data_IF_683696485304
#
_entry.id   IF_683696485304
#
_cell.length_a   1.000
_cell.length_b   1.000
_cell.length_c   1.000
_cell.angle_alpha   90.00
_cell.angle_beta   90.00
_cell.angle_gamma   90.00
#
_symmetry.space_group_name_H-M   'P 1'
#
loop_
_entity.id
_entity.type
_entity.pdbx_description
1 polymer ?
#
# COMPACT_ATOMS: atom_id res chain seq x y z
N UNK A 1 -47.06 17.44 -15.50
CA UNK A 1 -46.29 18.23 -14.70
C UNK A 1 -46.08 17.36 -13.24
N UNK A 2 -46.92 17.85 -13.03
CA UNK A 2 -47.66 17.14 -11.15
C UNK A 2 -47.39 15.91 -10.88
N UNK A 3 -47.92 15.19 -12.17
CA UNK A 3 -47.78 13.61 -12.04
C UNK A 3 -46.21 12.70 -11.74
N UNK A 4 -45.87 13.34 -12.87
CA UNK A 4 -44.07 13.16 -12.93
C UNK A 4 -43.59 13.44 -11.84
N UNK A 5 -43.66 14.73 -11.06
CA UNK A 5 -42.84 15.15 -9.77
C UNK A 5 -43.47 14.09 -8.95
N UNK A 6 -44.36 13.64 -8.52
CA UNK A 6 -45.19 12.80 -7.58
C UNK A 6 -44.24 11.59 -7.52
N UNK A 7 -44.04 10.84 -8.99
CA UNK A 7 -43.75 9.68 -9.01
C UNK A 7 -42.13 9.60 -8.67
N UNK A 8 -41.33 10.61 -9.10
CA UNK A 8 -40.61 10.87 -8.40
C UNK A 8 -39.77 11.09 -7.44
N UNK A 9 -41.00 11.49 -6.44
CA UNK A 9 -40.95 11.99 -5.27
C UNK A 9 -41.17 10.84 -4.92
N UNK A 10 -41.66 9.87 -4.85
CA UNK A 10 -42.00 8.13 -4.64
C UNK A 10 -40.71 7.34 -5.00
N UNK A 11 -40.44 7.76 -5.89
CA UNK A 11 -39.08 6.52 -6.41
C UNK A 11 -38.08 6.96 -5.41
N UNK A 12 -37.74 7.95 -5.15
CA UNK A 12 -36.59 8.74 -4.05
C UNK A 12 -37.14 8.18 -2.83
N UNK A 13 -38.37 8.20 -2.19
CA UNK A 13 -38.81 7.85 -1.18
C UNK A 13 -38.57 6.55 -0.85
N UNK A 14 -38.97 5.59 -1.90
CA UNK A 14 -38.79 4.31 -1.86
C UNK A 14 -36.92 3.75 -1.92
N UNK A 15 -36.30 4.18 -2.97
CA UNK A 15 -34.82 4.33 -2.78
C UNK A 15 -34.17 3.94 -1.50
N UNK A 16 -35.00 5.74 -0.80
CA UNK A 16 -34.28 6.01 0.57
C UNK A 16 -34.37 5.22 1.55
N UNK A 17 -35.75 4.47 1.55
CA UNK A 17 -36.09 3.50 2.44
C UNK A 17 -35.15 2.29 2.34
N UNK A 18 -35.38 1.77 0.67
CA UNK A 18 -34.56 0.71 0.58
C UNK A 18 -32.98 0.64 1.01
N UNK A 19 -32.36 1.88 0.57
CA UNK A 19 -31.33 2.59 1.27
C UNK A 19 -30.83 2.32 2.67
N UNK A 20 -31.78 2.94 3.56
CA UNK A 20 -31.87 2.86 5.01
C UNK A 20 -32.19 1.35 5.45
N UNK A 21 -33.12 0.65 4.75
CA UNK A 21 -33.11 -0.62 5.60
C UNK A 21 -31.50 -1.83 4.71
N UNK A 22 -31.04 -1.77 4.09
CA UNK A 22 -30.20 -2.36 3.44
C UNK A 22 -28.60 -1.61 4.36
N UNK A 23 -28.57 -0.59 4.51
CA UNK A 23 -27.83 -0.15 5.68
C UNK A 23 -27.70 -1.00 6.58
N UNK A 24 -28.74 -0.80 7.19
CA UNK A 24 -29.50 -1.53 8.74
C UNK A 24 -29.09 -3.00 8.55
N UNK A 25 -29.28 -3.40 7.76
CA UNK A 25 -29.01 -5.19 7.40
C UNK A 25 -27.52 -5.41 7.62
N UNK A 26 -26.72 -4.39 6.78
CA UNK A 26 -25.06 -4.72 6.24
C UNK A 26 -24.48 -4.69 7.94
N UNK A 27 -25.22 -3.31 8.73
CA UNK A 27 -24.33 -3.40 9.75
C UNK A 27 -24.61 -4.09 11.07
N UNK A 28 -25.94 -4.90 11.11
CA UNK A 28 -26.44 -5.67 11.50
C UNK A 28 -25.15 -7.21 11.62
N UNK A 29 -25.14 -7.27 9.71
CA UNK A 29 -24.53 -8.77 9.61
C UNK A 29 -22.66 -8.55 10.07
N UNK A 30 -21.97 -7.64 9.98
CA UNK A 30 -20.84 -7.19 10.27
C UNK A 30 -20.66 -7.31 11.85
N UNK A 31 -21.45 -6.39 12.63
CA UNK A 31 -22.03 -6.87 13.73
C UNK A 31 -21.78 -7.93 14.39
N UNK A 32 -22.42 -8.98 13.74
CA UNK A 32 -22.64 -10.47 14.30
C UNK A 32 -21.20 -11.35 13.95
N UNK A 33 -20.67 -10.74 13.29
CA UNK A 33 -19.41 -11.86 12.46
C UNK A 33 -18.63 -11.35 13.60
N UNK A 34 -17.82 -12.89 14.05
CA UNK A 34 -16.78 -12.78 14.63
C UNK A 34 -15.29 -12.29 14.06
N UNK A 35 -14.30 -11.62 14.87
CA UNK A 35 -13.19 -11.69 13.87
C UNK A 35 -12.57 -12.38 13.50
N UNK A 36 -12.66 -13.49 13.52
CA UNK A 36 -11.80 -14.73 12.68
C UNK A 36 -12.60 -14.56 11.53
N UNK A 37 -14.12 -14.75 11.21
CA UNK A 37 -14.63 -14.41 9.91
C UNK A 37 -15.00 -13.32 9.14
N UNK A 38 -14.62 -12.31 10.19
CA UNK A 38 -14.12 -10.83 9.40
C UNK A 38 -13.19 -10.76 7.98
N UNK A 39 -11.94 -11.64 9.31
CA UNK A 39 -10.38 -11.31 8.68
C UNK A 39 -10.69 -12.34 7.38
N UNK A 40 -10.73 -13.92 7.61
CA UNK A 40 -11.39 -15.21 6.68
C UNK A 40 -11.84 -14.61 5.55
N UNK A 41 -12.89 -13.36 5.70
CA UNK A 41 -13.64 -12.64 4.34
C UNK A 41 -12.86 -11.72 3.94
N UNK A 42 -11.66 -10.94 5.05
CA UNK A 42 -11.24 -9.37 4.04
C UNK A 42 -9.76 -10.40 3.42
N UNK A 43 -9.29 -11.39 3.53
CA UNK A 43 -8.38 -11.91 2.97
C UNK A 43 -8.68 -11.86 2.34
N UNK A 44 -9.57 -13.24 1.86
CA UNK A 44 -10.01 -13.60 0.45
C UNK A 44 -10.37 -12.77 -0.71
N UNK A 45 -10.77 -11.15 -0.09
CA UNK A 45 -10.78 -10.06 -1.34
C UNK A 45 -9.49 -9.22 -1.73
N UNK A 46 -8.62 -9.29 -0.69
CA UNK A 46 -7.36 -8.82 -0.34
C UNK A 46 -6.03 -9.44 -1.20
N UNK A 47 -6.26 -10.69 -0.96
CA UNK A 47 -4.79 -11.76 -0.86
C UNK A 47 -4.84 -11.96 -2.64
N UNK A 48 -5.52 -11.69 -3.35
CA UNK A 48 -5.24 -11.57 -5.11
C UNK A 48 -4.87 -11.05 -5.36
N UNK A 49 -4.64 -9.90 -4.78
CA UNK A 49 -4.46 -8.58 -5.23
C UNK A 49 -2.71 -8.47 -4.95
N UNK A 50 -2.18 -9.09 -3.84
CA UNK A 50 -1.10 -9.40 -3.12
C UNK A 50 -0.95 -8.31 -1.95
N UNK A 51 -2.16 -8.41 -1.07
CA UNK A 51 -2.28 -7.56 0.03
C UNK A 51 -2.70 -8.37 1.17
N UNK A 52 -2.39 -8.11 2.32
CA UNK A 52 -2.70 -8.53 3.62
C UNK A 52 -3.35 -7.78 4.59
N UNK A 53 -3.54 -8.34 5.99
CA UNK A 53 -4.28 -6.93 6.77
C UNK A 53 -3.64 -7.06 7.80
N UNK A 54 -3.30 -6.26 8.80
CA UNK A 54 -2.55 -6.79 10.57
C UNK A 54 -3.57 -5.52 11.35
N UNK A 55 -4.17 -6.89 11.96
CA UNK A 55 -5.30 -6.33 12.77
C UNK A 55 -4.61 -5.50 13.85
N UNK A 56 -3.51 -5.81 14.28
CA UNK A 56 -3.09 -5.42 15.43
C UNK A 56 -2.99 -3.57 15.36
N UNK A 57 -2.50 -3.15 14.64
CA UNK A 57 -2.60 -1.87 13.73
C UNK A 57 -3.63 -1.34 13.08
N UNK A 58 -4.15 -1.87 12.45
CA UNK A 58 -5.46 -1.69 11.35
C UNK A 58 -5.02 -1.49 9.94
N UNK A 59 -4.46 -2.09 9.63
CA UNK A 59 -3.04 -1.21 8.54
C UNK A 59 -3.08 -2.62 7.63
N UNK A 60 -3.06 -2.12 6.28
CA UNK A 60 -2.63 -3.38 5.12
C UNK A 60 -1.54 -3.00 4.93
N UNK A 61 -0.84 -4.34 4.48
CA UNK A 61 0.60 -4.77 3.86
C UNK A 61 0.39 -5.50 2.62
N UNK A 62 1.52 -6.28 2.12
CA UNK A 62 1.56 -6.54 0.84
C UNK A 62 2.22 -8.18 1.45
N UNK A 63 2.04 -9.27 0.77
CA UNK A 63 2.41 -10.39 0.47
C UNK A 63 3.46 -10.53 -0.28
N UNK A 64 4.00 -11.42 -0.26
CA UNK A 64 5.29 -11.67 -1.00
C UNK A 64 5.11 -12.28 -1.95
N UNK A 65 4.21 -12.90 -2.48
CA UNK A 65 3.66 -13.39 -4.23
C UNK A 65 2.78 -12.43 -4.40
N UNK A 66 2.88 -11.41 -4.30
CA UNK A 66 1.86 -10.08 -4.89
C UNK A 66 2.34 -10.50 -6.20
N UNK A 67 1.38 -10.05 -6.88
CA UNK A 67 1.67 -9.83 -8.28
C UNK A 67 2.28 -9.09 -9.54
N UNK A 68 2.50 -7.95 -8.64
CA UNK A 68 3.44 -7.12 -9.02
C UNK A 68 4.69 -7.41 -8.61
N UNK A 69 4.95 -8.60 -8.52
CA UNK A 69 6.87 -8.91 -8.76
C UNK A 69 7.16 -9.45 -9.83
N UNK A 70 5.98 -9.67 -10.39
CA UNK A 70 6.09 -10.27 -12.46
C UNK A 70 6.59 -8.78 -13.23
N UNK A 71 6.53 -7.63 -12.56
CA UNK A 71 6.35 -6.38 -13.20
C UNK A 71 7.40 -5.71 -13.07
N UNK A 72 8.63 -5.94 -11.84
CA UNK A 72 9.67 -4.92 -11.53
C UNK A 72 9.40 -3.54 -11.30
N UNK A 73 10.60 -2.53 -11.68
CA UNK A 73 10.40 -1.37 -10.75
C UNK A 73 11.34 -0.49 -12.33
N UNK A 74 10.91 0.20 -12.38
CA UNK A 74 11.46 1.54 -13.14
C UNK A 74 11.05 3.23 -12.71
N UNK A 75 11.98 4.14 -12.55
CA UNK A 75 11.21 5.53 -12.35
C UNK A 75 10.44 6.39 -13.44
N UNK A 76 9.75 5.07 -14.09
CA UNK A 76 8.53 6.06 -14.92
C UNK A 76 7.56 5.62 -14.01
N UNK A 77 7.67 4.64 -13.04
CA UNK A 77 6.27 4.31 -12.01
C UNK A 77 6.17 5.69 -11.23
N UNK A 78 7.01 6.57 -10.60
CA UNK A 78 6.84 7.42 -9.94
C UNK A 78 6.55 8.85 -10.54
N UNK A 79 7.31 8.89 -11.93
CA UNK A 79 6.40 9.98 -12.90
C UNK A 79 5.03 9.85 -13.40
N UNK A 80 4.49 8.80 -13.19
CA UNK A 80 3.32 8.50 -13.84
C UNK A 80 2.53 8.25 -12.22
N UNK A 81 2.73 7.44 -11.13
CA UNK A 81 2.14 7.44 -9.83
C UNK A 81 0.83 9.14 -9.02
N UNK A 82 1.27 10.27 -9.82
CA UNK A 82 -0.39 11.13 -9.58
C UNK A 82 -1.54 10.92 -10.88
N UNK A 83 -1.10 9.89 -11.77
CA UNK A 83 -2.10 9.91 -12.62
C UNK A 83 -2.97 8.34 -12.21
N UNK A 84 -2.49 7.89 -11.27
CA UNK A 84 -3.18 6.80 -10.39
C UNK A 84 -3.15 7.20 -9.27
N UNK A 85 -3.37 8.37 -8.62
CA UNK A 85 -4.48 8.64 -7.15
C UNK A 85 -2.80 8.98 -6.45
N UNK A 86 -1.78 8.01 -6.65
CA UNK A 86 -0.26 8.32 -5.65
C UNK A 86 0.65 9.45 -5.91
N UNK A 87 0.58 10.06 -4.43
CA UNK A 87 1.10 10.95 -4.20
C UNK A 87 2.26 11.11 -3.30
N UNK A 88 3.78 10.83 -3.43
CA UNK A 88 4.44 10.26 -2.03
C UNK A 88 5.96 10.93 -2.77
N UNK A 89 6.89 11.07 -1.65
CA UNK A 89 8.01 11.29 -1.65
C UNK A 89 8.57 9.97 -1.86
N UNK A 90 9.85 9.89 -2.62
CA UNK A 90 10.57 8.69 -3.02
C UNK A 90 12.14 9.19 -2.63
N UNK A 91 13.04 8.45 -2.11
CA UNK A 91 14.04 7.82 -1.91
C UNK A 91 14.75 6.98 -2.66
N UNK A 92 15.26 6.78 -4.14
CA UNK A 92 15.71 5.56 -4.57
C UNK A 92 17.74 5.69 -4.24
N UNK A 93 17.68 4.65 -4.17
CA UNK A 93 19.49 4.37 -4.01
C UNK A 93 19.75 3.15 -4.66
N UNK A 94 20.66 3.50 -5.46
CA UNK A 94 21.39 2.71 -6.34
C UNK A 94 22.67 2.34 -6.25
N UNK A 95 22.84 1.23 -5.99
CA UNK A 95 24.58 0.49 -5.62
C UNK A 95 24.97 -1.20 -6.01
N UNK A 96 26.15 -0.72 -6.48
CA UNK A 96 26.54 -1.83 -7.48
C UNK A 96 27.06 -3.18 -6.38
N UNK A 97 26.55 -4.21 -6.37
CA UNK A 97 27.26 -4.92 -5.35
C UNK A 97 27.26 -6.26 -6.27
N UNK A 98 28.66 -7.32 -6.34
CA UNK A 98 28.14 -8.92 -6.78
C UNK A 98 28.12 -9.28 -8.25
N UNK A 99 28.31 -8.13 -8.88
CA UNK A 99 28.36 -7.36 -10.66
C UNK A 99 27.14 -7.15 -11.20
N UNK A 100 26.66 -6.69 -9.96
CA UNK A 100 24.80 -6.47 -10.24
C UNK A 100 24.79 -5.54 -9.47
N UNK A 101 23.69 -4.08 -10.22
CA UNK A 101 23.25 -3.03 -9.50
C UNK A 101 22.01 -3.60 -9.00
N UNK A 102 21.96 -2.81 -7.64
CA UNK A 102 20.98 -3.17 -7.17
C UNK A 102 20.08 -1.63 -7.08
N UNK A 103 18.94 -1.24 -6.80
CA UNK A 103 17.97 -0.34 -6.17
C UNK A 103 16.90 -0.68 -4.77
N UNK A 104 17.15 -0.53 -3.70
CA UNK A 104 16.52 0.05 -2.77
C UNK A 104 15.86 1.13 -2.74
N UNK A 105 14.58 0.93 -2.85
CA UNK A 105 13.79 3.08 -2.71
C UNK A 105 12.50 2.94 -1.66
N UNK A 106 12.63 3.92 -1.00
CA UNK A 106 11.86 4.17 0.07
C UNK A 106 10.46 5.10 -0.44
N UNK A 107 9.30 4.75 0.14
CA UNK A 107 8.52 5.98 -0.53
C UNK A 107 7.51 6.09 0.69
N UNK A 108 7.21 7.85 0.83
CA UNK A 108 5.91 8.11 2.13
C UNK A 108 4.82 8.81 1.07
N UNK A 109 3.87 8.94 1.13
CA UNK A 109 2.70 9.27 0.76
C UNK A 109 1.33 8.48 0.90
N UNK A 110 0.70 9.82 -0.15
CA UNK A 110 -1.03 9.24 -0.06
C UNK A 110 -0.96 8.43 -1.43
N UNK A 111 -1.88 7.55 -1.30
CA UNK A 111 -1.92 6.16 -2.18
C UNK A 111 -3.73 6.24 -2.14
N UNK A 112 -4.35 7.36 -3.38
CA UNK A 112 -5.42 7.32 -3.33
C UNK A 112 -6.13 7.94 -1.90
N UNK A 113 -6.87 6.75 -1.50
CA UNK A 113 -7.84 6.76 -0.32
C UNK A 113 -7.01 6.11 1.18
N UNK A 114 -5.89 5.43 0.64
CA UNK A 114 -4.88 4.87 1.43
C UNK A 114 -4.02 5.98 1.90
N UNK A 115 -3.41 6.44 3.48
CA UNK A 115 -1.45 7.18 3.12
C UNK A 115 -1.03 5.86 3.97
N UNK A 116 0.45 6.15 3.55
CA UNK A 116 1.25 4.94 3.87
C UNK A 116 2.85 5.29 3.56
N UNK A 117 3.59 3.64 3.34
CA UNK A 117 5.13 3.70 2.91
C UNK A 117 5.04 2.29 2.74
N UNK A 118 6.33 2.34 1.55
CA UNK A 118 6.52 1.35 0.98
C UNK A 118 8.34 1.34 1.19
N UNK A 119 8.87 0.19 0.98
CA UNK A 119 9.93 -0.25 1.15
C UNK A 119 10.56 -1.01 0.03
N UNK A 120 10.83 -1.06 -1.43
CA UNK A 120 11.30 -1.84 -2.19
C UNK A 120 12.84 -2.28 -2.66
N UNK A 121 12.60 -3.40 -3.17
CA UNK A 121 13.83 -4.00 -3.09
C UNK A 121 14.59 -4.71 -4.81
N UNK A 122 15.41 -4.46 -5.43
CA UNK A 122 15.16 -4.77 -7.05
C UNK A 122 16.53 -5.24 -7.14
N UNK A 123 16.79 -5.66 -8.49
CA UNK A 123 18.54 -5.51 -8.84
C UNK A 123 18.14 -5.85 -10.19
N UNK A 124 19.03 -5.38 -11.25
CA UNK A 124 19.48 -5.86 -11.96
C UNK A 124 20.62 -6.95 -12.52
N UNK A 125 20.57 -7.90 -13.52
CA UNK A 125 21.76 -8.78 -13.10
C UNK A 125 22.99 -8.21 -13.95
N UNK A 126 22.81 -6.88 -14.16
CA UNK A 126 23.72 -7.20 -14.67
C UNK A 126 24.22 -5.09 -14.38
N UNK A 127 25.61 -4.74 -14.32
CA UNK A 127 25.92 -2.86 -14.02
C UNK A 127 25.76 -2.24 -14.89
N UNK A 128 24.69 -1.26 -14.35
CA UNK A 128 24.13 -0.62 -14.80
C UNK A 128 24.57 0.90 -14.96
N UNK A 129 24.95 1.98 -16.34
CA UNK A 129 25.68 2.75 -15.90
C UNK A 129 24.85 4.10 -15.30
N UNK A 130 25.33 5.26 -15.16
CA UNK A 130 24.83 5.96 -14.15
C UNK A 130 23.77 6.39 -15.15
N UNK A 131 23.70 7.11 -16.17
CA UNK A 131 22.98 7.93 -17.52
C UNK A 131 21.73 7.11 -17.39
N UNK A 132 22.11 5.47 -17.25
CA UNK A 132 20.60 4.86 -17.65
C UNK A 132 19.87 4.60 -16.42
N UNK A 133 20.34 4.46 -14.94
CA UNK A 133 19.77 4.09 -14.00
C UNK A 133 17.96 4.38 -13.61
N UNK A 134 17.49 5.54 -14.27
CA UNK A 134 16.30 5.78 -14.53
C UNK A 134 15.64 5.28 -15.68
N UNK A 135 15.96 5.30 -16.49
CA UNK A 135 15.51 3.84 -17.48
C UNK A 135 15.53 2.67 -17.48
N UNK A 136 16.43 1.92 -16.93
CA UNK A 136 16.41 0.39 -16.54
C UNK A 136 15.34 0.00 -15.92
N UNK A 137 15.14 -1.13 -16.66
CA UNK A 137 14.27 -2.02 -15.79
C UNK A 137 14.99 -3.06 -14.21
N UNK A 138 14.48 -2.83 -13.11
CA UNK A 138 15.04 -3.68 -12.36
C UNK A 138 13.96 -4.57 -11.65
N UNK A 139 14.90 -5.85 -11.62
CA UNK A 139 13.32 -7.03 -11.66
C UNK A 139 13.30 -7.28 -10.25
N UNK A 140 12.25 -7.36 -9.33
CA UNK A 140 11.83 -7.72 -7.74
C UNK A 140 13.08 -9.16 -7.65
N UNK A 141 13.51 -8.84 -6.20
CA UNK A 141 14.75 -10.02 -5.86
C UNK A 141 13.86 -11.54 -5.66
N UNK A 142 15.11 -12.41 -5.57
CA UNK A 142 14.49 -14.04 -5.33
C UNK A 142 14.54 -13.81 -4.13
N UNK A 143 13.26 -15.03 -3.42
CA UNK A 143 13.46 -15.33 -1.93
C UNK A 143 14.06 -15.17 -1.57
N UNK A 144 15.50 -16.19 -1.50
CA UNK A 144 16.78 -16.19 -0.76
C UNK A 144 17.12 -15.15 -0.60
N UNK A 145 17.09 -14.04 -1.82
CA UNK A 145 17.83 -12.50 -1.43
C UNK A 145 16.78 -11.58 -0.63
N UNK A 146 15.98 -11.77 -0.30
CA UNK A 146 15.03 -11.10 0.76
C UNK A 146 16.12 -10.33 1.60
N UNK A 147 15.88 -9.37 2.30
CA UNK A 147 16.39 -8.77 3.31
C UNK A 147 15.24 -8.41 4.73
N UNK A 148 15.65 -8.45 5.63
CA UNK A 148 15.33 -8.33 6.67
C UNK A 148 15.11 -6.44 7.00
N UNK A 149 13.48 -6.03 7.23
CA UNK A 149 13.27 -4.88 6.96
C UNK A 149 12.50 -4.50 7.90
N UNK A 150 12.78 -3.50 8.49
CA UNK A 150 11.74 -2.68 9.95
C UNK A 150 11.14 -1.19 9.23
N UNK A 151 10.52 -1.03 9.55
CA UNK A 151 9.64 0.35 9.02
C UNK A 151 9.30 0.99 10.11
N UNK A 152 9.06 2.18 10.34
CA UNK A 152 8.33 2.73 11.56
C UNK A 152 7.84 4.24 10.38
N UNK A 153 6.62 4.09 10.33
CA UNK A 153 6.20 5.46 9.91
C UNK A 153 5.49 6.18 11.40
N UNK A 154 5.08 7.54 10.77
CA UNK A 154 5.02 8.86 11.55
C UNK A 154 4.51 9.77 10.56
N UNK A 155 2.99 10.02 11.33
CA UNK A 155 2.56 11.33 10.89
C UNK A 155 2.73 12.45 12.03
N UNK A 156 3.45 13.51 11.72
CA UNK A 156 3.61 15.02 12.24
C UNK A 156 4.37 14.16 13.78
N UNK A 157 5.30 13.51 13.76
CA UNK A 157 5.93 12.76 14.61
C UNK A 157 4.97 11.82 15.50
N UNK A 158 4.14 11.43 15.29
CA UNK A 158 3.47 10.92 15.81
C UNK A 158 3.12 9.04 15.23
N UNK A 159 3.54 8.04 16.18
CA UNK A 159 3.57 6.77 15.40
C UNK A 159 2.16 6.21 14.69
N UNK A 160 2.45 5.96 12.88
CA UNK A 160 1.41 5.74 12.80
C UNK A 160 0.96 4.21 12.46
N UNK A 161 2.65 3.30 12.10
CA UNK A 161 2.43 2.34 11.79
C UNK A 161 3.98 1.34 12.09
N UNK A 162 4.43 0.05 12.35
CA UNK A 162 5.30 -0.81 12.33
C UNK A 162 5.49 -1.90 11.73
N UNK A 163 6.22 -1.93 10.78
CA UNK A 163 6.31 -3.17 10.22
C UNK A 163 8.52 -3.86 10.76
N UNK A 164 8.09 -5.28 10.73
CA UNK A 164 9.37 -6.29 11.01
C UNK A 164 8.67 -7.07 9.79
N UNK A 165 9.63 -7.30 8.98
CA UNK A 165 9.38 -8.13 7.84
C UNK A 165 11.03 -8.71 7.27
N UNK A 166 10.89 -9.57 6.54
CA UNK A 166 11.93 -10.21 5.80
C UNK A 166 11.25 -10.22 3.91
N UNK A 167 10.94 -9.23 3.37
CA UNK A 167 10.13 -9.28 2.45
C UNK A 167 11.55 -7.94 1.35
N UNK A 168 11.10 -8.18 -0.12
CA UNK A 168 11.01 -7.49 -1.08
C UNK A 168 10.60 -6.20 -1.41
N UNK A 169 9.29 -6.31 -0.72
CA UNK A 169 8.69 -4.84 -1.02
C UNK A 169 7.55 -4.95 0.48
N UNK A 170 8.28 -4.38 1.27
CA UNK A 170 7.69 -4.63 2.58
C UNK A 170 6.88 -2.81 2.64
N UNK A 171 5.45 -2.79 2.91
CA UNK A 171 4.91 -1.82 3.06
C UNK A 171 3.92 -1.49 4.27
N UNK A 172 3.15 -0.29 4.29
CA UNK A 172 2.16 -0.35 5.49
C UNK A 172 1.05 1.09 4.74
N UNK A 173 -0.16 0.48 4.52
CA UNK A 173 -1.26 1.71 4.43
C UNK A 173 -2.04 1.95 5.40
N UNK A 174 -2.68 2.30 5.61
CA UNK A 174 -3.49 3.34 6.78
C UNK A 174 -4.71 3.98 5.75
N UNK A 175 -6.48 3.45 6.24
CA UNK A 175 -7.09 3.07 4.70
C UNK A 175 -7.84 4.30 5.55
N UNK A 176 -8.07 5.35 4.63
CA UNK A 176 -9.25 6.50 5.01
C UNK A 176 -9.00 7.58 5.51
N UNK A 177 -7.73 7.70 5.57
CA UNK A 177 -6.47 8.80 6.84
C UNK A 177 -6.02 9.37 5.21
N UNK A 178 -5.97 10.79 5.23
CA UNK A 178 -5.46 12.01 4.73
C UNK A 178 -4.47 12.43 4.91
N UNK A 179 -2.97 12.44 4.32
CA UNK A 179 -1.58 12.76 4.76
C UNK A 179 -1.20 13.69 3.38
N UNK A 180 -0.40 14.99 3.62
CA UNK A 180 0.38 14.97 2.53
C UNK A 180 1.75 14.64 2.47
N UNK A 181 2.59 14.09 1.40
CA UNK A 181 3.88 13.68 1.53
C UNK A 181 4.47 14.08 3.02
N UNK A 182 4.82 15.63 3.09
CA UNK A 182 5.31 15.90 4.22
C UNK A 182 5.10 16.00 5.12
N UNK A 183 4.27 15.57 5.34
CA UNK A 183 3.00 15.50 6.99
C UNK A 183 3.79 14.00 7.10
N UNK A 184 4.33 13.35 6.63
CA UNK A 184 5.07 12.31 7.03
C UNK A 184 6.63 12.04 6.97
N UNK A 185 7.00 11.19 8.14
CA UNK A 185 8.60 11.00 8.03
C UNK A 185 8.05 8.87 8.34
N UNK A 186 9.26 8.73 7.93
CA UNK A 186 10.06 7.32 7.92
C UNK A 186 11.04 7.16 8.66
N UNK A 187 11.24 5.86 9.67
CA UNK A 187 12.47 4.89 9.86
C UNK A 187 12.71 3.73 9.38
N UNK A 188 13.36 3.91 8.58
CA UNK A 188 13.79 2.18 8.12
C UNK A 188 14.90 1.47 8.16
N UNK A 189 15.04 0.44 8.69
CA UNK A 189 16.18 -0.33 9.40
C UNK A 189 16.41 -1.12 8.10
N UNK A 190 16.95 -1.81 7.45
CA UNK A 190 18.21 -2.90 6.61
C UNK A 190 19.05 -3.41 7.07
N UNK A 191 18.74 -4.92 6.92
CA UNK A 191 19.80 -5.48 7.78
C UNK A 191 20.28 -6.44 5.96
N UNK A 192 21.80 -6.73 5.95
CA UNK A 192 22.43 -6.49 4.65
C UNK A 192 23.12 -8.10 5.56
N UNK A 193 23.36 -9.27 4.37
CA UNK A 193 24.15 -10.10 4.48
C UNK A 193 25.36 -10.24 4.73
N UNK A 194 26.51 -8.93 4.59
CA UNK A 194 27.18 -9.02 5.01
C UNK A 194 28.19 -7.70 4.68
N UNK A 195 28.84 -7.63 5.14
CA UNK A 195 29.96 -6.28 5.40
C UNK A 195 29.80 -5.49 3.98
N UNK A 196 29.94 -6.53 2.64
CA UNK A 196 30.64 -6.18 1.51
C UNK A 196 29.34 -4.96 0.79
N UNK A 197 28.31 -6.06 0.75
CA UNK A 197 27.37 -5.15 0.82
C UNK A 197 26.38 -4.23 1.01
N UNK A 198 26.62 -4.12 2.58
CA UNK A 198 26.64 -3.00 3.74
C UNK A 198 27.71 -1.84 3.21
N UNK A 199 28.48 -1.75 2.71
CA UNK A 199 29.90 -1.02 3.03
C UNK A 199 29.05 -0.46 1.10
N UNK A 200 28.71 -0.94 0.30
CA UNK A 200 28.18 -0.58 -1.29
C UNK A 200 26.89 0.31 -1.11
N UNK A 201 26.00 0.00 -0.09
CA UNK A 201 25.49 0.81 -0.02
C UNK A 201 25.38 1.99 0.94
N UNK A 202 25.81 1.97 2.24
CA UNK A 202 26.49 3.08 2.75
C UNK A 202 27.42 3.96 2.11
N UNK A 203 28.53 3.91 1.08
CA UNK A 203 29.01 4.57 0.48
C UNK A 203 28.28 5.43 -0.67
N UNK A 204 27.10 4.85 -1.21
CA UNK A 204 25.94 5.91 -2.04
C UNK A 204 25.45 6.60 -1.29
N UNK A 205 25.01 6.05 -0.06
CA UNK A 205 24.52 7.18 1.09
C UNK A 205 25.09 8.60 1.96
N UNK A 206 26.43 8.00 1.90
CA UNK A 206 27.55 9.11 1.96
C UNK A 206 27.82 10.29 0.78
N UNK A 207 27.91 10.12 0.04
CA UNK A 207 28.02 10.53 -1.62
C UNK A 207 26.89 11.17 -1.76
N UNK A 208 25.57 10.51 -1.59
CA UNK A 208 24.19 11.38 -1.89
C UNK A 208 24.17 12.66 -1.33
N UNK A 209 24.44 12.81 0.23
CA UNK A 209 23.95 13.07 1.22
C UNK A 209 22.68 14.10 1.64
N UNK A 210 21.44 12.66 0.68
CA UNK A 210 20.30 13.18 0.48
C UNK A 210 19.14 12.70 1.84
N UNK A 211 19.84 12.13 2.71
CA UNK A 211 19.11 11.64 4.10
C UNK A 211 20.42 11.69 5.02
N UNK A 212 19.52 11.13 6.28
CA UNK A 212 20.36 10.95 7.42
C UNK A 212 20.69 9.56 7.88
N UNK A 213 21.56 8.71 8.07
CA UNK A 213 21.54 7.33 8.18
C UNK A 213 22.86 7.06 9.78
N UNK A 214 22.39 5.63 9.92
CA UNK A 214 23.44 5.29 11.29
C UNK A 214 23.65 3.93 10.47
N UNK A 215 24.60 3.58 10.88
CA UNK A 215 25.28 2.26 10.51
C UNK A 215 25.39 1.11 12.04
N UNK A 216 24.98 0.13 12.02
CA UNK A 216 25.12 -1.07 13.76
C UNK A 216 24.98 -2.15 13.12
N UNK A 217 26.21 -2.34 12.93
CA UNK A 217 26.65 -3.95 12.50
C UNK A 217 26.38 -4.32 11.03
N UNK A 218 25.86 -5.18 10.85
CA UNK A 218 25.03 -5.08 9.81
C UNK A 218 24.23 -4.47 9.42
N UNK A 219 22.85 -3.88 9.98
CA UNK A 219 22.12 -3.34 9.87
C UNK A 219 22.36 -1.21 9.55
N UNK A 220 21.40 -0.97 8.35
CA UNK A 220 21.68 0.71 8.31
C UNK A 220 19.67 0.99 8.26
N UNK A 221 20.02 2.10 9.17
CA UNK A 221 19.19 3.04 9.72
C UNK A 221 18.96 4.52 9.06
N UNK A 222 18.03 4.49 8.21
CA UNK A 222 18.07 6.18 7.21
C UNK A 222 16.53 6.32 7.83
N UNK A 223 16.71 7.71 8.47
CA UNK A 223 15.50 8.69 8.65
C UNK A 223 15.17 8.98 7.52
N UNK A 224 13.75 9.21 6.97
CA UNK A 224 13.32 9.43 5.75
C UNK A 224 12.52 11.08 5.97
N UNK A 225 12.59 11.91 6.08
CA UNK A 225 11.76 13.23 6.58
C UNK A 225 11.36 14.25 5.30
N UNK A 226 12.65 14.03 3.94
CA UNK A 226 12.68 14.39 3.03
C UNK A 226 11.51 14.53 2.15
N UNK A 227 11.01 15.81 1.71
CA UNK A 227 9.97 16.24 0.67
C UNK A 227 10.85 16.19 -1.21
N UNK A 228 10.80 15.13 -1.87
CA UNK A 228 11.14 15.10 -3.37
C UNK A 228 10.03 15.58 -3.93
N UNK A 229 8.75 14.93 -3.26
CA UNK A 229 7.63 16.11 -4.28
C UNK A 229 7.28 17.38 -3.90
N UNK A 230 8.25 18.21 -3.09
CA UNK A 230 8.55 19.82 -2.97
C UNK A 230 9.29 20.12 -4.34
N UNK A 231 10.30 19.18 -4.67
CA UNK A 231 10.64 19.76 -5.78
C UNK A 231 10.24 19.85 -7.01
N UNK A 232 9.27 19.31 -7.15
CA UNK A 232 8.75 18.77 -8.84
C UNK A 232 7.82 20.31 -9.04
N UNK A 233 8.31 20.63 -10.68
CA UNK A 233 7.84 21.50 -11.06
C UNK A 233 7.05 21.68 -12.02
N UNK A 234 6.32 23.17 -12.37
CA UNK A 234 5.64 23.10 -13.58
C UNK A 234 4.60 22.32 -13.59
N UNK A 235 3.80 21.35 -14.83
CA UNK A 235 2.80 20.73 -14.95
C UNK A 235 2.78 19.53 -13.81
N UNK A 236 4.00 18.85 -13.78
CA UNK A 236 3.62 17.93 -12.79
C UNK A 236 3.37 18.34 -11.22
N UNK A 237 3.83 19.29 -10.73
CA UNK A 237 3.11 19.91 -9.64
C UNK A 237 1.77 19.75 -9.67
N UNK A 238 1.30 20.36 -10.92
CA UNK A 238 0.02 20.99 -11.03
C UNK A 238 -0.89 19.67 -10.57
N UNK A 239 -0.32 18.71 -11.38
CA UNK A 239 -1.18 17.26 -11.25
C UNK A 239 -0.92 16.72 -9.95
N UNK A 240 0.20 17.07 -9.40
CA UNK A 240 0.03 16.28 -7.65
C UNK A 240 -0.99 17.21 -7.44
N UNK A 241 -0.99 18.56 -7.24
CA UNK A 241 -2.43 19.42 -6.16
C UNK A 241 -3.95 18.73 -6.77
N UNK A 242 -3.69 18.43 -8.10
CA UNK A 242 -5.26 18.17 -7.99
C UNK A 242 -5.44 16.59 -7.70
N UNK A 243 -4.46 15.65 -7.37
CA UNK A 243 -4.61 14.51 -7.74
C UNK A 243 -4.80 13.98 -6.33
N UNK A 244 -3.97 14.94 -5.08
CA UNK A 244 -4.54 15.48 -3.64
C UNK A 244 -5.86 15.76 -3.29
N UNK A 245 -5.80 16.71 -4.10
CA UNK A 245 -7.44 17.34 -3.95
C UNK A 245 -8.68 16.28 -4.24
N UNK A 246 -8.16 15.69 -5.20
CA UNK A 246 -9.12 14.47 -5.51
C UNK A 246 -9.13 13.16 -4.16
N UNK A 247 -7.53 12.83 -3.61
CA UNK A 247 -7.62 12.35 -2.89
C UNK A 247 -8.09 12.69 -1.43
N UNK A 248 -7.77 13.82 -0.68
CA UNK A 248 -8.66 14.37 0.49
C UNK A 248 -10.53 14.41 0.13
N UNK A 249 -11.17 14.62 -1.25
CA UNK A 249 -12.45 14.40 -1.42
C UNK A 249 -13.08 12.81 -1.10
N UNK A 250 -11.78 12.02 -1.91
CA UNK A 250 -12.10 10.44 -2.01
C UNK A 250 -12.06 9.96 0.11
N UNK A 251 -11.34 10.65 0.45
CA UNK A 251 -11.22 10.32 1.97
C UNK A 251 -12.50 10.72 2.59
N UNK A 252 -12.39 11.65 2.78
CA UNK A 252 -14.13 12.17 3.51
C UNK A 252 -15.10 11.41 2.74
N UNK A 253 -15.13 11.12 1.49
CA UNK A 253 -16.51 10.55 1.02
C UNK A 253 -16.66 8.97 1.42
N UNK A 254 -14.88 8.62 1.14
CA UNK A 254 -14.80 6.85 2.06
C UNK A 254 -15.32 6.85 3.58
N UNK A 255 -15.15 7.62 4.32
CA UNK A 255 -15.50 7.83 5.82
C UNK A 255 -16.71 8.28 6.31
N UNK A 256 -17.54 8.99 5.01
CA UNK A 256 -18.76 9.49 5.24
C UNK A 256 -19.80 8.49 4.46
N UNK A 257 -18.95 7.68 3.69
CA UNK A 257 -20.18 6.51 3.45
C UNK A 257 -20.17 5.50 4.80
N UNK A 258 -18.83 4.82 5.07
CA UNK A 258 -18.74 4.02 5.85
C UNK A 258 -18.97 4.46 7.54
N UNK A 259 -19.55 5.83 7.82
CA UNK A 259 -19.04 6.12 9.37
C UNK A 259 -20.05 5.05 10.48
N UNK A 260 -20.67 4.13 10.27
CA UNK A 260 -21.13 3.43 11.08
C UNK A 260 -20.18 2.35 11.89
N UNK A 261 -18.64 2.65 11.18
CA UNK A 261 -17.64 1.85 11.05
C UNK A 261 -16.18 2.60 11.73
N UNK A 262 -15.67 2.64 12.61
CA UNK A 262 -14.07 2.82 13.02
C UNK A 262 -12.88 1.92 12.14
N UNK A 263 -13.37 1.10 12.14
CA UNK A 263 -11.60 0.05 12.24
C UNK A 263 -11.62 0.35 10.65
N UNK A 264 -11.09 -0.11 9.91
CA UNK A 264 -10.82 0.05 8.47
C UNK A 264 -11.20 -1.15 7.47
N UNK A 265 -10.85 -2.66 8.73
CA UNK A 265 -11.64 -3.75 8.32
C UNK A 265 -13.00 -4.01 8.51
N UNK A 266 -13.91 -3.34 8.84
CA UNK A 266 -15.31 -3.01 9.17
C UNK A 266 -15.49 -2.08 7.77
N UNK A 267 -15.10 -1.07 8.00
CA UNK A 267 -15.35 -0.45 6.63
C UNK A 267 -15.03 -0.82 5.17
N UNK A 268 -14.18 -1.43 5.02
CA UNK A 268 -13.98 -2.23 3.79
C UNK A 268 -14.96 -3.47 3.79
N UNK A 269 -15.63 -4.17 4.69
CA UNK A 269 -16.43 -5.08 4.42
C UNK A 269 -18.36 -4.61 4.06
N UNK A 270 -18.22 -3.77 4.95
CA UNK A 270 -19.07 -2.32 4.80
C UNK A 270 -19.49 -2.20 3.65
N UNK A 271 -18.07 -1.65 2.55
CA UNK A 271 -18.12 -1.44 1.21
C UNK A 271 -18.49 -2.51 0.60
N UNK A 272 -17.82 -3.57 0.42
CA UNK A 272 -18.27 -4.86 -0.12
C UNK A 272 -19.48 -5.46 -0.16
N UNK A 273 -20.14 -4.96 1.01
CA UNK A 273 -21.86 -5.55 1.32
C UNK A 273 -22.38 -4.53 0.70
N UNK A 274 -22.49 -3.78 0.61
CA UNK A 274 -22.83 -2.96 -0.16
C UNK A 274 -22.94 -2.95 -1.97
N UNK A 275 -21.71 -3.50 -2.31
CA UNK A 275 -21.89 -4.14 -3.80
C UNK A 275 -22.90 -5.11 -4.18
N UNK A 276 -23.90 -4.83 -5.37
CA UNK A 276 -24.60 -5.87 -6.01
C UNK A 276 -23.90 -7.66 -6.11
N UNK A 277 -24.72 -8.29 -5.93
CA UNK A 277 -24.14 -10.01 -5.63
C UNK A 277 -23.58 -10.21 -6.76
N UNK A 278 -24.10 -9.55 -7.92
CA UNK A 278 -23.50 -9.81 -9.50
C UNK A 278 -22.21 -9.60 -9.02
N UNK A 279 -21.61 -8.18 -8.74
CA UNK A 279 -20.26 -7.16 -8.51
C UNK A 279 -19.37 -8.56 -7.55
N UNK A 280 -20.09 -8.76 -6.45
CA UNK A 280 -19.12 -9.66 -5.54
C UNK A 280 -19.22 -10.85 -6.02
N UNK A 281 -19.69 -11.67 -7.01
CA UNK A 281 -18.76 -12.29 -8.01
C UNK A 281 -17.70 -12.55 -8.19
N UNK A 282 -17.50 -11.37 -8.77
CA UNK A 282 -15.57 -11.35 -9.61
C UNK A 282 -14.87 -11.25 -8.42
N UNK A 283 -14.83 -11.08 -7.21
CA UNK A 283 -14.32 -11.03 -6.42
C UNK A 283 -13.90 -12.55 -5.95
N UNK A 284 -14.88 -13.65 -6.06
CA UNK A 284 -14.83 -15.04 -5.44
C UNK A 284 -13.93 -15.52 -6.15
N UNK A 285 -12.68 -15.94 -5.94
CA UNK A 285 -11.25 -16.58 -6.54
C UNK A 285 -11.76 -17.81 -6.40
N UNK A 286 -12.58 -18.30 -7.55
CA UNK A 286 -12.78 -19.76 -7.93
C UNK A 286 -11.39 -20.83 -7.34
N UNK A 287 -10.76 -20.45 -7.66
CA UNK A 287 -9.32 -21.38 -7.79
C UNK A 287 -8.88 -22.18 -6.31
N UNK A 288 -8.78 -20.79 -5.45
CA UNK A 288 -8.22 -21.16 -4.19
C UNK A 288 -9.63 -21.65 -2.85
N UNK A 289 -10.67 -22.10 -3.36
CA UNK A 289 -11.85 -22.41 -2.58
C UNK A 289 -11.61 -24.19 -2.44
N UNK A 290 -10.55 -24.41 -3.84
CA UNK A 290 -10.20 -26.15 -4.19
C UNK A 290 -8.97 -26.61 -3.41
N UNK A 291 -8.07 -25.48 -2.98
CA UNK A 291 -6.76 -26.02 -2.42
C UNK A 291 -7.22 -25.88 -1.12
N UNK A 292 -8.03 -25.04 -0.31
CA UNK A 292 -8.02 -24.71 1.03
C UNK A 292 -9.46 -25.80 1.37
N UNK A 293 -9.69 -26.51 0.79
CA UNK A 293 -10.53 -28.17 0.49
C UNK A 293 -9.53 -29.03 0.99
N UNK A 294 -8.45 -29.15 0.07
CA UNK A 294 -7.89 -29.98 0.02
C UNK A 294 -6.60 -30.15 1.18
N UNK A 295 -6.21 -28.92 1.46
CA UNK A 295 -5.50 -28.84 2.68
C UNK A 295 -6.26 -29.33 3.69
N UNK A 296 -7.32 -29.09 4.40
CA UNK A 296 -8.41 -29.27 5.63
C UNK A 296 -8.61 -31.20 5.25
N UNK A 297 -8.72 -31.29 4.16
CA UNK A 297 -8.64 -32.96 4.10
C UNK A 297 -7.57 -34.19 4.39
N UNK A 298 -6.18 -32.95 4.21
CA UNK A 298 -4.81 -33.98 4.52
C UNK A 298 -4.35 -33.78 5.81
N UNK A 299 -4.85 -33.18 7.04
CA UNK A 299 -4.79 -32.96 8.13
C UNK A 299 -5.82 -33.13 9.04
N UNK A 300 -6.55 -34.47 8.32
CA UNK A 300 -7.29 -35.32 9.52
C UNK A 300 -6.90 -36.83 8.78
N UNK A 301 -5.99 -37.27 9.10
CA UNK A 301 -5.44 -39.02 8.88
C UNK A 301 -3.84 -39.02 10.40
#
# INVERSE_FOLDING_TARGET
MYFLVGILLLLVLFLSLFHHHRKKKICKRICSMSCDEKLEQITSLIEPFGYTYIPCQDIFSTTIDAPQRAFGYTALYDYYAPRFGMVFDCLPIYFDYGGRTWLIELWKGQYGINLGCEVGIYKADFLVAQSQLRTTLFHSIEDQEMLPISIDLFYQNSPLAHICTRHWWATAFDMGNYAQPYDLSMDVRITFPNMSMLAAYANVLDTSGKCLYRVYGLQVMIHFDYCSSCLLSGIQKWICRITQWKNRHMCHLFIWITKPFTASLDRLLYLYYYLPVSIRLLFRDKKRHKCHKKGKRKCRL
#
